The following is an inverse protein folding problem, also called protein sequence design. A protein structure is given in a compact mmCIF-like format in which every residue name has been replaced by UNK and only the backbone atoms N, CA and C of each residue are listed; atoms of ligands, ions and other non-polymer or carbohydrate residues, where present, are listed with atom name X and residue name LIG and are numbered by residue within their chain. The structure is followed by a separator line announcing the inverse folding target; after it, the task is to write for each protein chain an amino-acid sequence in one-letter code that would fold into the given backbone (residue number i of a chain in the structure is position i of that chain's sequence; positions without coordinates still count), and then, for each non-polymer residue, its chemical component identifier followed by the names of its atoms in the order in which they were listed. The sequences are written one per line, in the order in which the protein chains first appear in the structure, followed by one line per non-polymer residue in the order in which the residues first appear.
data_IF_420191674988
#
_entry.id   IF_420191674988
#
_cell.length_a   1.000
_cell.length_b   1.000
_cell.length_c   1.000
_cell.angle_alpha   90.00
_cell.angle_beta   90.00
_cell.angle_gamma   90.00
#
_symmetry.space_group_name_H-M   'P 1'
#
loop_
_entity.id
_entity.type
_entity.pdbx_description
1 polymer ?
#
# COMPACT_ATOMS: atom_id res chain seq x y z
N UNK A 1 20.10 -8.65 -4.07
CA UNK A 1 18.42 -8.95 -3.95
C UNK A 1 17.92 -7.74 -3.40
N UNK A 2 17.25 -6.60 -3.52
CA UNK A 2 17.03 -5.53 -3.09
C UNK A 2 15.85 -5.97 -1.64
N UNK A 3 15.93 -5.68 -0.62
CA UNK A 3 15.30 -5.35 0.72
C UNK A 3 13.92 -4.68 0.85
N UNK A 4 13.75 -3.63 -0.19
CA UNK A 4 13.20 -2.99 -0.53
C UNK A 4 12.15 -2.69 -1.58
N UNK A 5 10.66 -2.04 -1.59
CA UNK A 5 9.76 -1.94 -2.61
C UNK A 5 9.49 -0.52 -2.04
N UNK A 6 9.01 0.07 -3.80
CA UNK A 6 9.30 1.87 -3.91
C UNK A 6 7.04 1.50 -3.24
N UNK A 7 6.63 2.44 -2.66
CA UNK A 7 5.68 2.47 -2.53
C UNK A 7 4.86 3.58 -2.56
N UNK A 8 3.69 4.15 -2.95
CA UNK A 8 3.13 5.27 -3.35
C UNK A 8 1.70 5.11 -3.53
N UNK A 9 1.16 6.60 -2.34
CA UNK A 9 -0.05 5.92 -1.69
C UNK A 9 -0.85 7.10 -2.62
N UNK A 10 -1.14 6.98 -3.51
CA UNK A 10 -2.28 8.65 -3.95
C UNK A 10 -3.70 8.18 -3.89
N UNK A 11 -4.37 9.55 -3.48
CA UNK A 11 -5.58 10.04 -3.11
C UNK A 11 -6.27 11.02 -4.51
N UNK A 12 -7.27 11.21 -4.84
CA UNK A 12 -7.84 12.13 -6.07
C UNK A 12 -7.14 13.75 -5.46
N UNK A 13 -6.96 14.07 -4.16
CA UNK A 13 -6.35 15.43 -4.00
C UNK A 13 -5.36 15.08 -3.79
N UNK A 14 -4.32 14.18 -3.87
CA UNK A 14 -2.82 14.77 -3.17
C UNK A 14 -1.85 13.23 -3.53
N UNK A 15 -1.16 12.83 -2.88
CA UNK A 15 0.34 11.65 -2.64
C UNK A 15 0.10 11.58 -0.85
N UNK A 16 -0.14 11.05 -0.18
CA UNK A 16 -0.25 10.70 0.63
C UNK A 16 1.18 9.84 1.18
N UNK A 17 1.71 9.37 0.77
CA UNK A 17 2.89 8.42 1.16
C UNK A 17 3.91 8.06 0.27
N UNK A 18 5.01 8.44 -0.02
CA UNK A 18 5.70 8.25 -1.26
C UNK A 18 7.05 7.44 -0.23
N UNK A 19 7.71 6.46 -0.51
CA UNK A 19 8.56 6.11 0.35
C UNK A 19 9.51 4.56 -0.21
N UNK A 20 10.17 4.43 0.32
CA UNK A 20 10.90 2.51 0.49
C UNK A 20 10.14 1.72 1.36
N UNK A 21 9.13 1.05 1.47
CA UNK A 21 8.98 -0.06 2.13
C UNK A 21 9.52 -1.39 2.45
N UNK A 22 9.60 -2.29 3.15
CA UNK A 22 10.31 -3.46 2.93
C UNK A 22 8.73 -4.70 3.16
N UNK A 23 7.81 -4.15 3.48
CA UNK A 23 6.76 -5.15 3.99
C UNK A 23 5.48 -3.49 3.35
N UNK A 24 4.39 -4.46 2.67
CA UNK A 24 2.85 -3.56 2.56
C UNK A 24 2.07 -4.45 2.77
N UNK A 25 0.86 -4.26 3.75
CA UNK A 25 -0.36 -5.29 4.32
C UNK A 25 -1.08 -4.52 3.45
N UNK A 26 -2.58 -5.07 3.04
CA UNK A 26 -3.82 -4.43 2.16
C UNK A 26 -5.08 -5.14 2.83
N UNK A 27 -5.68 -4.65 2.93
CA UNK A 27 -6.79 -5.41 2.41
C UNK A 27 -7.50 -5.75 1.39
N UNK A 28 -7.29 -6.90 0.57
CA UNK A 28 -7.86 -6.91 -0.49
C UNK A 28 -9.25 -7.62 -0.45
N UNK A 29 -9.76 -7.22 -1.90
CA UNK A 29 -11.20 -8.24 -2.04
C UNK A 29 -10.92 -9.71 -1.42
N UNK A 30 -10.48 -10.41 -1.73
CA UNK A 30 -10.67 -11.93 -1.35
C UNK A 30 -9.90 -12.35 0.24
N UNK A 31 -9.69 -11.11 0.73
CA UNK A 31 -8.70 -10.88 2.20
C UNK A 31 -7.44 -10.32 2.27
N UNK A 32 -6.87 -10.05 3.12
CA UNK A 32 -5.62 -9.33 3.91
C UNK A 32 -4.31 -9.83 2.72
N UNK A 33 -3.73 -9.02 2.30
CA UNK A 33 -2.82 -9.35 1.23
C UNK A 33 -1.25 -8.45 2.02
N UNK A 34 -0.17 -9.33 1.95
CA UNK A 34 1.35 -9.05 2.32
C UNK A 34 1.84 -8.99 1.27
N UNK A 35 2.63 -7.60 0.82
CA UNK A 35 3.19 -7.66 -0.52
C UNK A 35 4.81 -6.95 -0.34
N UNK A 36 5.61 -8.26 -0.66
CA UNK A 36 6.99 -8.47 -0.45
C UNK A 36 7.90 -8.12 -1.42
N UNK A 37 9.03 -7.35 -1.29
CA UNK A 37 10.42 -7.16 -2.58
C UNK A 37 9.90 -8.33 -3.67
N UNK A 38 10.21 -8.30 -4.78
CA UNK A 38 9.85 -8.62 -6.30
C UNK A 38 8.75 -9.34 -6.34
N UNK A 39 7.29 -8.78 -5.22
CA UNK A 39 6.64 -9.57 -6.14
C UNK A 39 5.87 -9.40 -7.33
N UNK A 40 5.14 -10.75 -7.82
CA UNK A 40 4.22 -10.66 -8.99
C UNK A 40 3.81 -9.67 -9.38
N UNK A 41 3.62 -9.33 -10.24
CA UNK A 41 2.58 -8.37 -10.72
C UNK A 41 1.31 -8.62 -10.57
N UNK A 42 0.72 -7.76 -9.96
CA UNK A 42 -0.53 -7.86 -9.32
C UNK A 42 -1.76 -7.00 -9.52
N UNK A 43 -3.31 -6.81 -9.71
CA UNK A 43 -3.78 -5.57 -9.79
C UNK A 43 -4.96 -6.10 -9.02
N UNK A 44 -5.24 -5.79 -7.99
CA UNK A 44 -6.69 -5.71 -6.91
C UNK A 44 -7.28 -4.99 -6.76
N UNK A 45 -8.93 -4.54 -6.37
CA UNK A 45 -9.37 -3.87 -5.47
C UNK A 45 -9.54 -3.88 -3.99
N UNK A 46 -9.47 -2.91 -3.15
CA UNK A 46 -9.24 -2.68 -2.07
C UNK A 46 -10.39 -2.81 -1.75
N UNK A 47 -10.80 -3.13 0.21
CA UNK A 47 -12.13 -3.10 0.81
C UNK A 47 -11.42 -1.75 1.96
N UNK A 48 -12.37 -1.54 2.38
CA UNK A 48 -12.74 -0.77 3.67
C UNK A 48 -11.48 -1.61 5.13
N UNK A 49 -10.19 -1.16 5.56
CA UNK A 49 -9.53 -1.44 6.44
C UNK A 49 -8.54 -0.53 6.70
N UNK A 50 -7.36 -1.54 7.49
CA UNK A 50 -5.94 -0.89 7.28
C UNK A 50 -5.29 -1.04 6.45
N UNK A 51 -4.55 0.19 5.60
CA UNK A 51 -3.09 0.00 4.93
C UNK A 51 -2.46 0.03 5.80
N UNK A 52 -1.29 -0.97 6.28
CA UNK A 52 0.62 -0.99 6.86
C UNK A 52 1.59 -0.78 6.24
N UNK A 53 2.28 0.02 6.29
CA UNK A 53 2.96 0.07 5.59
C UNK A 53 4.66 -0.34 6.61
N UNK A 54 5.18 -1.03 6.38
CA UNK A 54 6.51 -1.56 6.82
C UNK A 54 7.84 -0.87 6.47
N UNK A 55 8.04 0.20 7.08
CA UNK A 55 9.79 0.97 6.71
C UNK A 55 10.72 -0.10 7.74
N UNK A 56 11.88 0.55 7.50
CA UNK A 56 13.02 -0.18 8.22
C UNK A 56 12.80 0.04 9.35
N UNK A 57 12.14 1.55 9.81
CA UNK A 57 12.24 1.04 11.90
C UNK A 57 10.64 1.63 12.04
N UNK A 58 9.99 1.45 11.33
CA UNK A 58 7.76 2.37 11.70
C UNK A 58 7.07 1.79 10.85
N UNK A 59 6.09 1.10 11.70
CA UNK A 59 4.86 0.85 10.89
C UNK A 59 4.06 1.97 10.46
N UNK A 60 3.52 2.40 9.72
CA UNK A 60 2.82 3.54 9.18
C UNK A 60 1.53 2.81 8.66
N UNK A 61 0.41 3.00 9.87
CA UNK A 61 -1.16 2.37 9.34
C UNK A 61 -1.83 4.00 8.94
N UNK A 62 -2.34 3.40 7.58
CA UNK A 62 -3.16 4.18 6.88
C UNK A 62 -4.45 4.00 6.98
N UNK A 63 -5.69 4.10 7.37
CA UNK A 63 -7.20 3.79 6.89
C UNK A 63 -7.49 4.26 5.75
N UNK A 64 -8.20 3.08 5.14
CA UNK A 64 -8.17 3.51 4.02
C UNK A 64 -10.02 2.50 3.84
N UNK A 65 -11.17 3.84 2.65
CA UNK A 65 -11.84 2.90 2.65
C UNK A 65 -12.06 2.19 1.47
N UNK A 66 -11.63 1.96 0.86
CA UNK A 66 -11.25 1.46 -0.23
C UNK A 66 -10.41 1.68 -1.52
N UNK A 67 -10.20 1.42 -2.84
CA UNK A 67 -9.88 1.60 -3.68
C UNK A 67 -8.87 0.85 -4.75
N UNK A 68 -7.70 1.01 -5.47
CA UNK A 68 -6.99 -0.39 -6.21
C UNK A 68 -5.41 -0.19 -5.38
N UNK A 69 -4.81 -1.68 -5.62
CA UNK A 69 -3.73 -1.42 -5.48
C UNK A 69 -3.26 -2.61 -6.85
N UNK A 70 -2.09 -1.94 -7.26
CA UNK A 70 -1.21 -2.27 -8.45
C UNK A 70 -0.02 -2.70 -7.88
N UNK A 71 0.67 -3.73 -8.19
CA UNK A 71 2.24 -4.08 -7.99
C UNK A 71 2.45 -4.50 -9.87
N UNK A 72 3.75 -3.34 -10.06
CA UNK A 72 4.35 -3.69 -10.88
C UNK A 72 6.07 -3.29 -10.91
N UNK A 73 6.71 -3.97 -11.38
CA UNK A 73 8.47 -3.71 -11.33
C UNK A 73 8.92 -3.19 -10.07
N UNK A 74 8.46 -4.32 -8.58
CA UNK A 74 9.05 -3.79 -7.81
C UNK A 74 8.21 -2.67 -6.81
N UNK A 75 7.56 -2.18 -7.42
CA UNK A 75 6.62 -1.00 -6.97
C UNK A 75 5.29 -1.32 -6.90
N UNK A 76 4.57 -0.52 -5.71
CA UNK A 76 3.51 -0.71 -5.29
C UNK A 76 3.03 0.59 -5.25
N UNK A 77 1.49 0.47 -6.09
CA UNK A 77 0.93 2.02 -6.41
C UNK A 77 -0.74 1.28 -5.58
N UNK A 78 -1.16 1.93 -4.72
CA UNK A 78 -2.13 2.10 -3.88
C UNK A 78 -2.80 3.46 -4.00
N UNK A 79 -4.27 3.47 -4.89
CA UNK A 79 -5.00 4.75 -5.19
C UNK A 79 -6.12 3.96 -4.40
N UNK A 80 -6.62 5.46 -3.56
CA UNK A 80 -6.98 5.06 -2.28
C UNK A 80 -8.31 5.96 -2.23
N UNK A 81 -9.20 5.40 -2.17
CA UNK A 81 -10.81 6.40 -1.94
C UNK A 81 -11.05 6.88 -0.38
N UNK A 82 -10.42 8.38 -0.41
CA UNK A 82 -10.04 8.78 1.05
C UNK A 82 -9.13 8.34 2.07
N UNK A 83 -8.51 8.74 2.40
CA UNK A 83 -8.03 8.59 3.79
C UNK A 83 -8.02 9.68 4.90
N UNK A 84 -8.90 9.75 6.00
CA UNK A 84 -8.78 10.59 6.86
C UNK A 84 -7.20 10.48 7.91
N UNK A 85 -6.54 11.14 7.81
CA UNK A 85 -4.96 11.00 8.70
C UNK A 85 -5.76 11.31 9.98
N UNK A 86 -5.67 10.63 10.51
CA UNK A 86 -5.64 10.21 12.26
C UNK A 86 -4.69 11.10 12.73
N UNK A 87 -5.07 12.16 12.84
CA UNK A 87 -4.63 12.95 13.95
C UNK A 87 -3.94 13.09 15.38
#
# INVERSE_FOLDING_TARGET
MPLSLNVEIVTEEENIYSGPATMVVAPGYIGELAILPNHSNLLTTLVAGELKIYDDKKENPIAIRGGFLQVADNKVIVLADSSTNSQ
#
